data_IF_965583825532
#
_entry.id   IF_965583825532
#
_cell.length_a   1.000
_cell.length_b   1.000
_cell.length_c   1.000
_cell.angle_alpha   90.00
_cell.angle_beta   90.00
_cell.angle_gamma   90.00
#
_symmetry.space_group_name_H-M   'P 1'
#
loop_
_entity.id
_entity.type
_entity.pdbx_description
1 polymer ?
#
# COMPACT_ATOMS: atom_id res chain seq x y z
N UNK A 1 -18.06 39.02 -24.39
CA UNK A 1 -18.42 37.51 -23.84
C UNK A 1 -18.15 36.18 -24.23
N UNK A 2 -17.13 35.80 -23.36
CA UNK A 2 -16.39 34.64 -23.67
C UNK A 2 -17.02 33.21 -23.13
N UNK A 3 -17.61 32.58 -24.01
CA UNK A 3 -18.67 31.34 -23.35
C UNK A 3 -16.81 30.09 -23.17
N UNK A 4 -16.66 30.61 -21.65
CA UNK A 4 -15.32 29.07 -21.55
C UNK A 4 -16.11 27.92 -21.27
N UNK A 5 -15.86 27.17 -22.28
CA UNK A 5 -16.59 25.69 -22.54
C UNK A 5 -15.92 24.92 -21.79
N UNK A 6 -16.21 24.19 -20.68
CA UNK A 6 -15.64 23.62 -19.57
C UNK A 6 -15.17 22.36 -20.53
N UNK A 7 -14.02 21.61 -20.21
CA UNK A 7 -13.90 20.30 -21.17
C UNK A 7 -13.87 19.14 -19.94
N UNK A 8 -14.54 18.24 -20.62
CA UNK A 8 -14.85 17.00 -19.95
C UNK A 8 -13.83 15.95 -20.39
N UNK A 9 -14.07 15.31 -19.46
CA UNK A 9 -13.30 13.92 -19.12
C UNK A 9 -12.77 13.38 -20.37
N UNK A 10 -13.77 13.16 -21.79
CA UNK A 10 -13.65 12.65 -22.94
C UNK A 10 -12.67 13.71 -23.70
N UNK A 11 -12.22 14.75 -23.31
CA UNK A 11 -11.43 15.78 -24.45
C UNK A 11 -10.04 15.38 -23.95
N UNK A 12 -9.65 14.49 -23.07
CA UNK A 12 -8.05 13.95 -22.51
C UNK A 12 -7.93 12.74 -23.29
N UNK A 13 -8.88 12.00 -23.64
CA UNK A 13 -8.90 10.57 -24.21
C UNK A 13 -9.75 10.52 -25.26
N UNK A 14 -8.85 11.34 -26.76
CA UNK A 14 -9.39 11.07 -27.72
C UNK A 14 -9.35 9.52 -27.83
N UNK A 15 -11.18 9.16 -28.85
CA UNK A 15 -11.08 7.91 -29.38
C UNK A 15 -10.76 7.64 -30.50
N UNK A 16 -9.04 7.27 -30.57
CA UNK A 16 -8.41 7.13 -32.12
C UNK A 16 -9.32 6.55 -33.20
N UNK A 17 -10.65 7.22 -33.87
CA UNK A 17 -11.04 6.99 -34.78
C UNK A 17 -9.89 6.85 -36.28
N UNK A 18 -8.87 5.94 -36.54
CA UNK A 18 -8.27 5.60 -37.37
C UNK A 18 -8.27 3.98 -38.08
N UNK A 19 -8.35 3.47 -39.17
CA UNK A 19 -7.92 2.61 -39.46
C UNK A 19 -6.93 2.35 -39.89
N UNK A 20 -5.63 1.56 -38.84
CA UNK A 20 -4.23 1.79 -39.42
C UNK A 20 -4.01 0.17 -40.23
N UNK A 21 -4.33 0.18 -41.13
CA UNK A 21 -3.15 -1.42 -41.69
C UNK A 21 -2.01 -0.79 -41.61
N UNK A 22 -1.59 -2.04 -40.65
CA UNK A 22 -0.08 -2.39 -40.36
C UNK A 22 0.44 -3.21 -39.52
N UNK A 23 0.72 -4.56 -39.74
CA UNK A 23 1.62 -5.65 -38.85
C UNK A 23 0.86 -5.66 -37.15
N UNK A 24 0.21 -7.17 -37.41
CA UNK A 24 0.22 -7.20 -36.01
C UNK A 24 1.44 -7.83 -35.20
N UNK A 25 1.45 -7.16 -34.29
CA UNK A 25 2.32 -7.87 -33.01
C UNK A 25 1.12 -8.74 -32.66
N UNK A 26 0.95 -10.22 -33.06
CA UNK A 26 0.66 -10.95 -32.08
C UNK A 26 0.98 -11.20 -30.73
N UNK A 27 -0.06 -10.40 -30.17
CA UNK A 27 -0.62 -10.75 -28.63
C UNK A 27 -1.51 -11.85 -28.83
N UNK A 28 -0.49 -13.57 -28.89
CA UNK A 28 -1.24 -14.41 -28.93
C UNK A 28 -1.87 -14.43 -28.04
N UNK A 29 -3.40 -14.89 -28.00
CA UNK A 29 -4.67 -14.86 -27.31
C UNK A 29 -4.29 -16.05 -26.45
N UNK A 30 -4.12 -15.61 -25.14
CA UNK A 30 -3.76 -16.39 -24.20
C UNK A 30 -5.44 -17.52 -24.01
N UNK A 31 -5.33 -18.65 -24.51
CA UNK A 31 -6.17 -19.22 -24.27
C UNK A 31 -6.51 -19.49 -22.38
N UNK A 32 -7.92 -18.58 -22.40
CA UNK A 32 -7.94 -18.91 -21.50
C UNK A 32 -9.10 -20.40 -20.98
N UNK A 33 -8.45 -21.26 -21.28
CA UNK A 33 -8.85 -22.85 -21.00
C UNK A 33 -8.77 -22.95 -19.58
N UNK A 34 -10.09 -23.15 -18.95
CA UNK A 34 -10.73 -23.05 -17.25
C UNK A 34 -9.86 -24.54 -16.94
N UNK A 35 -8.58 -24.32 -17.07
CA UNK A 35 -7.44 -25.83 -15.74
C UNK A 35 -8.53 -25.95 -14.57
N UNK A 36 -9.63 -26.84 -15.09
CA UNK A 36 -10.01 -27.53 -13.90
C UNK A 36 -9.16 -28.00 -12.56
N UNK A 37 -8.46 -27.03 -12.28
CA UNK A 37 -7.68 -27.21 -11.20
C UNK A 37 -8.42 -27.46 -9.63
N UNK A 38 -9.00 -28.66 -10.04
CA UNK A 38 -9.99 -29.06 -8.21
C UNK A 38 -9.02 -28.28 -7.28
N UNK A 39 -10.02 -27.05 -7.20
CA UNK A 39 -9.67 -26.27 -5.87
C UNK A 39 -9.92 -26.21 -4.77
N UNK A 40 -10.28 -28.33 -4.40
CA UNK A 40 -10.34 -29.00 -2.98
C UNK A 40 -9.15 -28.66 -1.96
N UNK A 41 -9.96 -27.07 -1.59
CA UNK A 41 -9.24 -26.52 -0.12
C UNK A 41 -10.09 -25.15 -0.31
N UNK A 42 -11.66 -25.10 -0.84
CA UNK A 42 -12.52 -24.27 -0.32
C UNK A 42 -13.36 -24.59 1.05
N UNK A 43 -12.51 -24.44 1.85
CA UNK A 43 -13.22 -24.93 3.32
C UNK A 43 -11.85 -24.62 4.09
N UNK A 44 -10.77 -24.38 4.02
CA UNK A 44 -10.36 -24.11 5.78
C UNK A 44 -10.56 -22.33 5.67
N UNK A 45 -11.33 -22.35 6.96
CA UNK A 45 -11.74 -21.33 7.52
C UNK A 45 -10.34 -20.35 7.80
N UNK A 46 -9.96 -19.10 6.57
CA UNK A 46 -8.58 -18.55 7.13
C UNK A 46 -9.24 -17.86 8.06
N UNK A 47 -8.59 -17.99 9.40
CA UNK A 47 -8.89 -17.44 10.54
C UNK A 47 -7.62 -16.02 10.67
N UNK A 48 -8.60 -15.02 9.89
CA UNK A 48 -7.82 -13.76 10.06
C UNK A 48 -7.19 -13.32 11.62
N UNK A 49 -5.97 -13.23 11.42
CA UNK A 49 -5.21 -12.98 12.44
C UNK A 49 -5.34 -11.31 12.44
N UNK A 50 -6.37 -10.55 12.95
CA UNK A 50 -6.80 -8.96 12.94
C UNK A 50 -5.73 -8.55 13.04
N UNK A 51 -4.68 -8.49 14.49
CA UNK A 51 -3.55 -7.59 14.58
C UNK A 51 -2.49 -7.73 13.81
N UNK A 52 -2.26 -8.90 12.82
CA UNK A 52 -1.39 -8.83 11.98
C UNK A 52 -1.58 -8.16 10.61
N UNK A 53 -3.21 -8.53 10.53
CA UNK A 53 -3.79 -7.63 9.58
C UNK A 53 -3.89 -6.09 9.59
N UNK A 54 -4.43 -5.34 10.61
CA UNK A 54 -3.84 -4.07 11.35
C UNK A 54 -2.73 -3.71 10.92
N UNK A 55 -1.55 -4.18 11.67
CA UNK A 55 0.03 -3.65 11.38
C UNK A 55 0.42 -3.81 10.53
N UNK A 56 -0.21 -4.87 9.17
CA UNK A 56 0.33 -4.77 7.86
C UNK A 56 -0.03 -3.25 7.40
N UNK A 57 -1.69 -3.69 7.35
CA UNK A 57 -2.12 -1.94 6.90
C UNK A 57 -1.80 -1.12 7.29
N UNK A 58 -1.40 -1.01 8.66
CA UNK A 58 -0.62 0.15 9.45
C UNK A 58 0.51 0.85 8.32
N UNK A 59 1.81 -0.27 8.45
CA UNK A 59 2.84 -0.32 7.44
C UNK A 59 2.86 0.01 5.93
N UNK A 60 1.69 0.07 5.31
CA UNK A 60 1.16 0.37 4.29
C UNK A 60 0.57 1.72 3.86
N UNK A 61 0.33 2.43 5.26
CA UNK A 61 -0.07 3.65 5.13
C UNK A 61 0.67 4.51 5.16
N UNK A 62 1.39 4.37 6.65
CA UNK A 62 2.55 5.10 7.03
C UNK A 62 3.32 4.78 5.37
N UNK A 63 4.03 4.30 5.28
CA UNK A 63 4.68 4.32 4.27
C UNK A 63 4.23 4.23 2.92
N UNK A 64 3.29 4.64 2.64
CA UNK A 64 2.69 5.16 1.21
C UNK A 64 2.14 6.73 1.53
N UNK A 65 2.41 7.17 2.53
CA UNK A 65 1.60 8.77 3.01
C UNK A 65 0.27 8.99 3.20
N UNK A 66 -0.62 7.99 3.08
CA UNK A 66 -2.18 7.99 3.19
C UNK A 66 -2.62 7.70 4.32
N UNK A 67 -3.78 8.83 4.68
CA UNK A 67 -4.19 8.81 5.53
C UNK A 67 -4.62 7.56 5.76
N UNK A 68 -4.81 7.19 7.17
CA UNK A 68 -5.38 6.12 7.60
C UNK A 68 -6.79 6.22 7.52
N UNK A 69 -7.60 7.43 7.59
CA UNK A 69 -9.00 7.51 7.42
C UNK A 69 -9.58 7.17 6.17
N UNK A 70 -8.43 6.96 5.02
CA UNK A 70 -8.88 6.62 3.99
C UNK A 70 -9.48 4.99 3.85
N UNK A 71 -9.74 4.12 4.72
CA UNK A 71 -10.00 2.89 4.82
C UNK A 71 -11.29 2.98 5.15
N UNK A 72 -12.03 4.40 5.51
CA UNK A 72 -13.31 4.71 5.64
C UNK A 72 -14.39 5.11 4.19
N UNK A 73 -13.26 5.35 3.27
CA UNK A 73 -14.02 5.80 2.09
C UNK A 73 -14.76 4.65 1.38
N UNK A 74 -15.58 5.18 0.34
CA UNK A 74 -16.49 4.17 -0.07
C UNK A 74 -15.91 2.75 -0.49
N UNK A 75 -14.82 3.29 -1.63
CA UNK A 75 -14.45 1.89 -2.63
C UNK A 75 -13.72 1.20 -1.83
N UNK A 76 -13.31 1.80 -0.90
CA UNK A 76 -12.19 1.02 0.33
C UNK A 76 -12.80 0.23 0.95
N UNK A 77 -13.83 0.55 1.43
CA UNK A 77 -15.06 -0.83 2.10
C UNK A 77 -15.32 -1.38 1.50
N UNK A 78 -15.92 -1.08 0.19
CA UNK A 78 -16.41 -2.10 -1.30
C UNK A 78 -15.42 -2.83 -1.36
N UNK A 79 -14.05 -2.69 -1.39
CA UNK A 79 -12.73 -3.62 -2.03
C UNK A 79 -12.55 -4.86 -0.33
N UNK A 80 -12.74 -4.23 0.36
CA UNK A 80 -12.11 -4.91 1.86
C UNK A 80 -13.47 -6.31 2.24
N UNK A 81 -14.60 -5.57 1.70
CA UNK A 81 -15.66 -6.56 1.87
C UNK A 81 -15.81 -7.35 1.01
N UNK A 82 -15.06 -7.15 -0.11
CA UNK A 82 -15.36 -8.01 -1.54
C UNK A 82 -14.14 -8.91 -1.34
N UNK A 83 -13.23 -8.53 -0.22
CA UNK A 83 -12.43 -9.68 -0.24
C UNK A 83 -11.98 -10.15 0.83
N UNK A 84 -12.15 -9.77 1.89
CA UNK A 84 -13.20 -10.33 3.27
C UNK A 84 -13.81 -9.71 4.09
N UNK A 85 -15.39 -10.24 3.84
CA UNK A 85 -16.71 -9.47 4.57
C UNK A 85 -16.66 -9.66 5.50
N UNK A 86 -15.88 -10.47 6.50
CA UNK A 86 -15.60 -10.49 7.63
C UNK A 86 -14.93 -9.30 8.74
N UNK A 87 -14.23 -8.35 7.63
CA UNK A 87 -13.04 -7.78 8.18
C UNK A 87 -13.47 -6.42 7.60
N UNK A 88 -14.01 -5.15 8.78
CA UNK A 88 -14.61 -4.05 8.71
C UNK A 88 -13.19 -3.42 9.65
N UNK A 89 -12.54 -2.80 8.49
CA UNK A 89 -11.33 -2.30 9.55
C UNK A 89 -12.01 -0.55 9.53
N UNK A 90 -10.92 -0.38 10.82
CA UNK A 90 -11.10 0.93 11.58
C UNK A 90 -10.55 1.94 11.01
N UNK A 91 -11.08 3.09 11.20
CA UNK A 91 -9.67 4.34 10.72
C UNK A 91 -9.10 4.31 12.25
N UNK A 92 -9.92 4.68 13.63
CA UNK A 92 -9.16 4.49 15.19
C UNK A 92 -8.17 3.66 15.27
N UNK A 93 -8.77 2.26 14.91
CA UNK A 93 -7.68 1.15 15.28
C UNK A 93 -6.51 1.45 14.35
N UNK A 94 -6.50 1.49 12.86
CA UNK A 94 -5.59 1.60 12.48
C UNK A 94 -4.59 2.58 12.85
N UNK A 95 -5.00 3.78 13.39
CA UNK A 95 -4.25 5.01 13.38
C UNK A 95 -3.67 5.04 14.91
N UNK A 96 -3.78 3.51 15.67
CA UNK A 96 -3.11 3.48 16.44
C UNK A 96 -2.12 2.54 16.39
N UNK A 97 -2.03 1.37 15.90
CA UNK A 97 -1.14 0.39 14.92
C UNK A 97 0.16 1.49 14.38
N UNK A 98 -0.60 3.04 13.40
CA UNK A 98 0.23 3.93 13.19
C UNK A 98 1.17 4.52 13.80
N UNK A 99 0.54 4.74 15.50
CA UNK A 99 1.25 5.62 16.42
C UNK A 99 2.40 4.06 16.70
N UNK A 100 1.96 3.21 17.51
CA UNK A 100 3.02 2.21 17.97
C UNK A 100 4.10 2.18 16.96
N UNK A 101 3.64 1.92 15.56
CA UNK A 101 5.10 1.73 14.96
C UNK A 101 5.56 2.81 14.63
N UNK A 102 5.54 3.80 14.63
CA UNK A 102 6.11 5.19 15.11
C UNK A 102 6.97 5.54 16.36
N UNK A 103 6.39 4.84 17.20
CA UNK A 103 7.07 4.72 18.67
C UNK A 103 7.71 3.65 18.48
N UNK A 104 7.91 2.64 17.90
CA UNK A 104 9.18 1.43 17.53
C UNK A 104 10.30 2.14 16.67
N UNK A 105 9.72 2.82 15.91
CA UNK A 105 11.29 3.18 14.87
C UNK A 105 11.83 4.55 15.40
N UNK A 106 10.64 5.16 15.69
CA UNK A 106 11.45 6.41 17.18
C UNK A 106 12.17 5.68 18.10
N UNK A 107 11.91 4.60 18.72
CA UNK A 107 12.86 3.81 19.70
C UNK A 107 14.36 3.09 18.80
N UNK A 108 13.88 2.86 17.80
CA UNK A 108 15.19 2.12 17.01
C UNK A 108 16.26 3.21 16.77
N UNK A 109 15.36 4.55 16.37
CA UNK A 109 16.74 5.43 15.66
C UNK A 109 17.20 6.20 16.90
N UNK A 110 16.47 6.28 18.33
CA UNK A 110 17.14 6.82 19.25
C UNK A 110 18.31 5.95 19.76
N UNK A 111 18.25 4.66 19.68
CA UNK A 111 19.33 3.78 20.03
C UNK A 111 20.34 3.96 19.06
N UNK A 112 19.85 3.64 17.87
CA UNK A 112 21.30 4.06 17.07
C UNK A 112 21.83 5.39 17.14
N UNK A 113 21.38 6.40 17.69
CA UNK A 113 22.06 7.71 17.96
C UNK A 113 22.67 7.71 18.78
N UNK A 114 22.21 7.21 20.10
CA UNK A 114 22.82 6.66 21.14
C UNK A 114 24.18 6.12 21.05
N UNK A 115 24.15 4.89 20.18
CA UNK A 115 25.13 4.08 20.04
C UNK A 115 26.34 4.86 19.69
N UNK A 116 26.01 5.92 18.58
CA UNK A 116 26.49 6.41 17.45
C UNK A 116 27.65 7.38 18.71
N UNK A 117 26.97 8.35 19.35
CA UNK A 117 27.61 9.15 20.43
C UNK A 117 28.88 8.31 21.24
N UNK A 118 28.68 7.41 21.35
CA UNK A 118 29.86 6.56 21.73
C UNK A 118 30.08 6.27 21.11
N UNK A 119 30.56 6.17 20.08
CA UNK A 119 31.51 5.87 19.19
C UNK A 119 32.18 7.29 18.73
N UNK A 120 32.01 7.98 18.71
CA UNK A 120 32.49 9.82 18.59
C UNK A 120 33.42 10.09 19.78
N UNK A 121 32.89 9.50 21.14
CA UNK A 121 33.30 10.15 22.32
C UNK A 121 34.86 9.15 22.34
N UNK A 122 34.67 7.59 21.97
CA UNK A 122 35.57 6.79 21.98
C UNK A 122 36.59 7.48 21.05
N UNK A 123 36.61 7.87 20.00
CA UNK A 123 37.57 8.41 18.86
C UNK A 123 38.20 9.24 19.20
N UNK A 124 37.48 10.33 19.70
CA UNK A 124 37.95 11.55 20.21
C UNK A 124 39.03 11.55 21.44
N UNK A 125 38.44 10.96 22.34
CA UNK A 125 39.49 10.16 23.77
C UNK A 125 40.89 9.80 23.16
N UNK A 126 40.55 8.86 22.11
CA UNK A 126 42.07 8.44 21.81
C UNK A 126 42.80 9.35 20.86
N UNK A 127 42.65 10.43 20.55
CA UNK A 127 43.16 11.18 19.80
C UNK A 127 43.81 12.24 20.68
N UNK A 128 43.26 12.35 21.89
CA UNK A 128 43.72 13.40 23.08
C UNK A 128 44.68 12.43 23.97
N UNK A 129 45.00 11.51 23.51
CA UNK A 129 46.30 10.75 24.42
C UNK A 129 47.27 9.99 23.85
N UNK A 130 47.07 10.56 22.31
CA UNK A 130 48.34 10.11 21.69
C UNK A 130 49.09 11.28 20.90
#
# INVERSE_FOLDING_TARGET
>A
MSDAKRKTLCDFFPRSDIPTKGKSHDCEPRNANPRNVNRSNLGKEHVVNEETTYRTMAKFFCQSGTSPKSVEAVHFKKLTAYLNPKFCPSSAILSRYCLELYEEEKAKVKEILRSLNGRIVRKHVLISFA
#
